data_IF_334914941994
#
_entry.id   IF_334914941994
#
_cell.length_a   1.000
_cell.length_b   1.000
_cell.length_c   1.000
_cell.angle_alpha   90.00
_cell.angle_beta   90.00
_cell.angle_gamma   90.00
#
_symmetry.space_group_name_H-M   'P 1'
#
loop_
_entity.id
_entity.type
_entity.pdbx_description
1 polymer ?
#
# COMPACT_ATOMS: atom_id res chain seq x y z
N UNK A 1 26.42 16.51 5.16
CA UNK A 1 26.73 14.89 4.24
C UNK A 1 25.48 14.37 4.68
N UNK A 2 24.86 13.96 3.82
CA UNK A 2 23.67 12.59 3.84
C UNK A 2 24.37 11.40 4.81
N UNK A 3 24.15 10.99 6.11
CA UNK A 3 24.39 9.62 6.08
C UNK A 3 23.98 8.01 5.36
N UNK A 4 24.88 7.61 4.90
CA UNK A 4 25.18 6.76 4.53
C UNK A 4 23.93 5.87 4.92
N UNK A 5 22.92 5.23 4.32
CA UNK A 5 21.85 4.72 4.66
C UNK A 5 21.73 3.36 5.01
N UNK A 6 21.41 2.47 6.23
CA UNK A 6 22.00 1.08 6.23
C UNK A 6 20.55 -0.08 5.44
N UNK A 7 21.47 -0.88 5.62
CA UNK A 7 20.63 -2.31 5.44
C UNK A 7 19.42 -2.34 6.34
N UNK A 8 18.54 -3.13 6.51
CA UNK A 8 17.38 -2.81 7.62
C UNK A 8 17.22 -4.02 8.20
N UNK A 9 16.96 -5.08 7.83
CA UNK A 9 17.10 -6.61 7.94
C UNK A 9 18.26 -7.77 7.21
N UNK A 10 18.30 -7.21 5.99
CA UNK A 10 19.34 -8.10 5.60
C UNK A 10 20.79 -7.50 6.21
N UNK A 11 22.26 -8.39 5.89
CA UNK A 11 23.36 -7.87 5.60
C UNK A 11 24.00 -8.54 4.41
N UNK A 12 25.47 -8.13 4.24
CA UNK A 12 26.36 -8.49 3.28
C UNK A 12 26.49 -9.97 2.56
N UNK A 13 26.20 -10.85 4.21
CA UNK A 13 26.24 -12.62 3.95
C UNK A 13 24.98 -13.19 3.29
N UNK A 14 23.76 -12.56 3.67
CA UNK A 14 22.66 -13.07 3.37
C UNK A 14 22.05 -12.29 1.57
N UNK A 15 22.84 -11.67 1.95
CA UNK A 15 22.40 -11.12 0.35
C UNK A 15 23.32 -11.67 -0.61
N UNK A 16 24.81 -11.76 -0.49
CA UNK A 16 25.07 -12.75 -1.30
C UNK A 16 24.45 -14.29 -1.31
N UNK A 17 24.51 -14.54 -0.33
CA UNK A 17 23.59 -16.15 0.11
C UNK A 17 22.28 -16.04 -0.86
N UNK A 18 20.92 -15.25 -0.77
CA UNK A 18 19.77 -15.03 -1.59
C UNK A 18 20.54 -14.50 -2.93
N UNK A 19 21.06 -13.84 -3.65
CA UNK A 19 21.65 -13.44 -5.20
C UNK A 19 21.77 -14.90 -5.56
N UNK A 20 22.76 -15.89 -5.11
CA UNK A 20 23.39 -16.70 -5.70
C UNK A 20 22.26 -18.10 -5.75
N UNK A 21 21.20 -18.33 -4.44
CA UNK A 21 20.31 -19.28 -4.57
C UNK A 21 19.25 -18.98 -5.61
N UNK A 22 18.75 -17.40 -5.91
CA UNK A 22 17.38 -16.45 -6.27
C UNK A 22 17.35 -15.95 -7.76
N UNK A 23 18.64 -15.33 -7.42
CA UNK A 23 19.24 -14.73 -8.67
C UNK A 23 18.94 -13.24 -8.10
N UNK A 24 19.18 -12.13 -9.28
CA UNK A 24 18.87 -10.59 -8.79
C UNK A 24 18.62 -10.42 -10.47
N UNK A 25 17.12 -9.62 -10.04
CA UNK A 25 16.71 -8.69 -9.21
C UNK A 25 15.74 -10.07 -8.29
N UNK A 26 15.76 -9.42 -7.01
CA UNK A 26 14.96 -10.28 -6.57
C UNK A 26 13.96 -9.43 -5.03
N UNK A 27 12.61 -9.35 -4.66
CA UNK A 27 12.22 -8.47 -3.94
C UNK A 27 12.54 -9.83 -2.83
N UNK A 28 12.82 -8.82 -1.03
CA UNK A 28 13.21 -9.96 -0.27
C UNK A 28 12.03 -9.47 1.25
N UNK A 29 11.06 -10.18 1.35
CA UNK A 29 9.88 -9.76 2.52
C UNK A 29 10.58 -10.48 3.52
N UNK A 30 10.77 -9.60 4.65
CA UNK A 30 11.02 -9.92 6.64
C UNK A 30 9.83 -10.46 7.27
N UNK A 31 9.51 -11.87 7.23
CA UNK A 31 7.75 -12.14 7.85
C UNK A 31 8.13 -11.44 9.05
N UNK A 32 9.64 -11.64 10.27
CA UNK A 32 9.22 -10.85 11.68
C UNK A 32 8.73 -9.55 10.94
N UNK A 33 9.35 -8.94 10.50
CA UNK A 33 9.30 -7.52 10.33
C UNK A 33 7.69 -6.93 9.82
N UNK A 34 6.86 -7.94 8.94
CA UNK A 34 5.52 -8.18 8.84
C UNK A 34 4.93 -8.55 10.61
N UNK A 35 5.39 -9.32 10.71
CA UNK A 35 4.71 -10.14 11.95
C UNK A 35 4.43 -8.68 13.13
N UNK A 36 5.41 -7.86 13.36
CA UNK A 36 6.00 -6.72 14.11
C UNK A 36 5.14 -5.85 13.67
N UNK A 37 4.95 -5.40 12.60
CA UNK A 37 4.37 -4.09 12.02
C UNK A 37 2.68 -4.60 12.16
N UNK A 38 2.14 -5.62 12.00
CA UNK A 38 0.95 -6.41 12.21
C UNK A 38 0.48 -6.08 13.35
N UNK A 39 1.10 -6.33 14.56
CA UNK A 39 0.91 -6.84 16.10
C UNK A 39 0.87 -5.45 16.55
N UNK A 40 2.02 -4.49 16.28
CA UNK A 40 2.06 -2.68 16.52
C UNK A 40 0.35 -2.44 16.33
N UNK A 41 0.33 -2.68 14.65
CA UNK A 41 -1.54 -2.15 14.25
C UNK A 41 -2.63 -2.60 15.31
N UNK A 42 -2.44 -3.79 15.40
CA UNK A 42 -3.40 -4.49 16.14
C UNK A 42 -3.88 -3.53 17.49
N UNK A 43 -2.64 -2.87 18.19
CA UNK A 43 -2.40 -2.41 19.28
C UNK A 43 -3.17 -1.17 19.13
N UNK A 44 -3.77 -0.60 17.59
CA UNK A 44 -4.41 0.80 17.71
C UNK A 44 -5.37 1.39 18.83
N UNK A 45 -5.30 2.02 19.86
CA UNK A 45 -6.32 2.61 20.61
C UNK A 45 -7.83 2.34 19.90
N UNK A 46 -8.77 1.91 20.14
CA UNK A 46 -10.23 2.23 19.91
C UNK A 46 -10.85 2.22 21.21
N UNK A 47 -12.36 2.52 21.24
CA UNK A 47 -13.13 2.71 22.01
C UNK A 47 -14.09 1.32 22.40
N UNK A 48 -14.56 1.20 21.04
CA UNK A 48 -15.50 0.04 21.12
C UNK A 48 -15.37 -1.29 19.93
N UNK A 49 -13.81 -1.54 20.01
CA UNK A 49 -13.31 -2.41 18.97
C UNK A 49 -12.52 -1.82 17.66
N UNK A 50 -11.66 -3.58 17.12
CA UNK A 50 -10.74 -2.68 16.40
C UNK A 50 -11.02 -3.94 15.42
N UNK A 51 -11.18 -4.16 13.83
CA UNK A 51 -10.42 -4.51 12.79
C UNK A 51 -9.57 -4.12 11.68
N UNK A 52 -8.78 -4.76 11.69
CA UNK A 52 -7.53 -3.84 11.35
C UNK A 52 -7.91 -4.98 9.32
N UNK A 53 -8.00 -4.12 8.44
CA UNK A 53 -7.88 -4.47 7.32
C UNK A 53 -6.95 -4.07 6.59
N UNK A 54 -6.05 -5.38 5.98
CA UNK A 54 -4.84 -4.95 4.60
C UNK A 54 -4.92 -4.88 3.89
N UNK A 55 -5.11 -3.49 3.71
CA UNK A 55 -4.81 -3.07 2.03
C UNK A 55 -4.23 -3.68 0.84
N UNK A 56 -4.71 -5.00 -0.10
CA UNK A 56 -3.91 -5.90 -0.16
C UNK A 56 -3.22 -4.86 -1.88
N UNK A 57 -3.86 -4.22 -2.03
CA UNK A 57 -3.25 -3.18 -3.12
C UNK A 57 -1.49 -2.93 -3.39
N UNK A 58 -1.46 -2.96 -1.65
CA UNK A 58 0.04 -2.71 -1.50
C UNK A 58 1.11 -3.86 -1.63
N UNK A 59 0.52 -5.51 -1.66
CA UNK A 59 0.94 -6.05 -2.58
C UNK A 59 0.18 -7.60 -1.83
N UNK A 60 -0.55 -7.87 -2.99
CA UNK A 60 -1.32 -8.84 -3.45
C UNK A 60 -0.98 -10.25 -2.96
N UNK A 61 0.67 -10.48 -2.75
CA UNK A 61 0.73 -11.70 -2.85
C UNK A 61 0.29 -12.74 -2.05
N UNK A 62 -0.28 -14.03 -1.87
CA UNK A 62 -0.53 -14.77 -1.28
C UNK A 62 0.00 -15.55 0.05
N UNK A 63 1.46 -15.47 0.28
CA UNK A 63 1.50 -15.53 1.07
C UNK A 63 1.89 -14.38 2.51
N UNK A 64 1.94 -13.46 2.13
CA UNK A 64 1.81 -12.20 2.92
C UNK A 64 0.29 -11.84 2.99
N UNK A 65 -0.85 -12.33 2.66
CA UNK A 65 -2.35 -12.99 3.08
C UNK A 65 -2.39 -13.30 4.35
N UNK A 66 -1.96 -14.70 3.90
CA UNK A 66 -2.06 -15.73 4.84
C UNK A 66 -0.91 -15.48 6.22
N UNK A 67 -0.48 -14.27 5.93
CA UNK A 67 1.04 -14.29 7.06
C UNK A 67 -0.50 -13.56 7.87
N UNK A 68 -1.00 -12.10 7.41
CA UNK A 68 -1.57 -10.98 7.75
C UNK A 68 -3.36 -11.96 8.47
N UNK A 69 -4.07 -12.82 7.94
CA UNK A 69 -4.95 -13.52 8.05
C UNK A 69 -4.27 -14.32 9.60
N UNK A 70 -3.34 -15.22 9.46
CA UNK A 70 -3.16 -16.07 10.65
C UNK A 70 -3.22 -14.81 12.20
N UNK A 71 -2.65 -13.82 11.51
CA UNK A 71 -2.70 -12.54 12.98
C UNK A 71 -4.28 -12.23 13.19
N UNK A 72 -4.78 -12.32 12.88
CA UNK A 72 -6.29 -11.74 12.56
C UNK A 72 -6.94 -10.75 11.83
N UNK A 73 -5.75 -10.06 11.04
CA UNK A 73 -6.32 -9.56 10.05
C UNK A 73 -7.69 -9.82 8.97
N UNK A 74 -8.13 -8.80 8.77
CA UNK A 74 -8.86 -9.12 7.21
C UNK A 74 -8.31 -8.29 6.28
N UNK A 75 -9.07 -8.52 5.44
CA UNK A 75 -8.69 -7.52 3.65
C UNK A 75 -9.76 -6.38 3.08
N UNK A 76 -8.72 -5.63 2.97
CA UNK A 76 -8.94 -4.42 2.10
C UNK A 76 -9.29 -4.93 0.61
N UNK A 77 -9.78 -4.96 -0.92
CA UNK A 77 -9.89 -5.21 -1.77
C UNK A 77 -10.32 -4.47 -2.75
N UNK A 78 -9.27 -3.67 -3.57
CA UNK A 78 -9.58 -2.65 -4.34
C UNK A 78 -10.63 -2.55 -5.88
N UNK A 79 -10.13 -3.76 -6.32
CA UNK A 79 -11.25 -5.02 -7.64
C UNK A 79 -11.85 -6.37 -7.37
N UNK A 80 -12.38 -6.62 -8.30
CA UNK A 80 -12.67 -8.01 -7.79
C UNK A 80 -12.13 -8.92 -8.32
N UNK A 81 -10.75 -8.78 -9.03
CA UNK A 81 -9.71 -9.87 -9.09
C UNK A 81 -8.71 -9.83 -7.73
N UNK A 82 -8.83 -8.37 -7.16
CA UNK A 82 -8.38 -8.80 -5.57
C UNK A 82 -8.97 -9.50 -5.06
N UNK A 83 -10.08 -9.70 -5.05
CA UNK A 83 -11.30 -10.31 -3.92
C UNK A 83 -10.88 -12.32 -3.92
N UNK A 84 -10.84 -12.08 -5.67
CA UNK A 84 -10.54 -13.45 -6.02
C UNK A 84 -9.35 -14.12 -5.48
N UNK A 85 -8.31 -13.07 -5.71
CA UNK A 85 -6.83 -13.64 -5.36
C UNK A 85 -7.30 -13.83 -3.96
N UNK A 86 -7.92 -12.87 -2.84
CA UNK A 86 -7.89 -13.48 -1.88
C UNK A 86 -8.16 -14.72 -0.93
N UNK A 87 -9.45 -14.72 -2.07
CA UNK A 87 -10.68 -15.95 -2.22
C UNK A 87 -9.47 -17.50 -2.40
N UNK A 88 -8.72 -17.42 -3.77
CA UNK A 88 -7.83 -18.18 -3.79
C UNK A 88 -6.74 -18.44 -2.86
N UNK A 89 -6.18 -17.40 -2.21
CA UNK A 89 -5.56 -17.68 -0.99
C UNK A 89 -6.20 -18.20 0.44
N UNK A 90 -7.34 -18.47 0.13
CA UNK A 90 -8.15 -19.29 1.21
C UNK A 90 -8.29 -18.44 2.59
N UNK A 91 -8.43 -17.06 2.04
CA UNK A 91 -9.00 -15.84 2.96
C UNK A 91 -10.55 -16.03 2.69
N UNK A 92 -11.31 -16.21 4.20
CA UNK A 92 -12.57 -16.08 4.14
C UNK A 92 -13.15 -15.35 3.62
N UNK A 93 -14.60 -15.20 2.70
CA UNK A 93 -15.31 -14.02 2.11
C UNK A 93 -15.11 -12.78 3.31
N UNK A 94 -15.91 -13.61 4.25
CA UNK A 94 -16.47 -12.38 5.42
C UNK A 94 -15.79 -11.81 5.94
N UNK A 95 -13.99 -11.86 5.67
CA UNK A 95 -12.72 -11.79 6.43
C UNK A 95 -12.36 -10.39 5.13
N UNK A 96 -12.96 -10.21 4.18
CA UNK A 96 -12.91 -9.45 2.49
C UNK A 96 -13.69 -8.08 2.49
N UNK A 97 -13.34 -7.41 2.02
CA UNK A 97 -14.07 -6.16 1.62
C UNK A 97 -13.87 -5.83 0.78
N UNK A 98 -14.74 -5.13 -0.55
CA UNK A 98 -14.06 -4.59 -1.39
C UNK A 98 -14.70 -3.04 -1.59
N UNK A 99 -13.81 -2.19 -1.92
CA UNK A 99 -13.65 -0.89 -2.21
C UNK A 99 -13.48 0.02 -3.33
N UNK A 100 -13.98 -0.66 -4.18
CA UNK A 100 -13.74 -0.45 -5.91
C UNK A 100 -14.00 0.59 -6.41
N UNK A 101 -13.47 1.62 -7.53
CA UNK A 101 -13.37 2.28 -8.54
C UNK A 101 -15.06 1.37 -9.70
N UNK A 102 -14.72 -0.01 -9.80
CA UNK A 102 -15.48 -0.66 -10.55
C UNK A 102 -15.91 -1.46 -9.68
N UNK A 103 -17.57 -1.68 -9.54
CA UNK A 103 -18.70 -2.56 -9.35
C UNK A 103 -17.86 -3.99 -10.26
N UNK A 104 -17.18 -5.30 -9.91
CA UNK A 104 -17.20 -6.26 -10.84
C UNK A 104 -18.44 -6.87 -11.26
N UNK A 105 -18.74 -7.24 -12.28
CA UNK A 105 -19.68 -8.02 -13.04
C UNK A 105 -20.26 -9.09 -12.06
N UNK A 106 -19.17 -9.80 -11.40
CA UNK A 106 -20.12 -10.96 -10.64
C UNK A 106 -19.93 -10.46 -8.98
N UNK A 107 -20.30 -9.26 -9.06
CA UNK A 107 -20.50 -8.79 -7.51
C UNK A 107 -21.55 -9.38 -6.72
N UNK A 108 -22.63 -9.85 -7.67
CA UNK A 108 -23.82 -10.78 -6.82
C UNK A 108 -23.39 -11.77 -5.94
N UNK A 109 -22.46 -12.50 -6.95
CA UNK A 109 -21.72 -14.27 -6.67
C UNK A 109 -20.80 -13.27 -5.39
N UNK A 110 -20.37 -12.68 -5.12
CA UNK A 110 -19.09 -12.19 -4.29
C UNK A 110 -20.17 -11.54 -3.06
N UNK A 111 -20.96 -11.17 -3.38
CA UNK A 111 -22.05 -10.57 -2.46
C UNK A 111 -22.69 -11.56 -0.91
N UNK A 112 -23.47 -12.77 -2.21
CA UNK A 112 -23.62 -13.94 -1.61
C UNK A 112 -22.79 -15.00 -0.63
N UNK A 113 -21.90 -14.72 -1.24
CA UNK A 113 -20.53 -15.63 -0.21
C UNK A 113 -19.90 -15.26 0.76
N UNK A 114 -20.39 -13.66 1.12
CA UNK A 114 -20.50 -13.60 2.32
C UNK A 114 -19.40 -11.94 2.42
N UNK A 115 -18.61 -11.63 0.98
CA UNK A 115 -18.20 -10.69 0.94
C UNK A 115 -18.50 -9.09 1.28
N UNK A 116 -18.00 -8.42 2.00
CA UNK A 116 -18.57 -7.25 2.56
C UNK A 116 -18.36 -5.97 0.88
N UNK A 117 -19.24 -5.64 0.59
CA UNK A 117 -18.85 -4.37 -0.43
C UNK A 117 -19.37 -2.68 0.31
N UNK A 118 -18.78 -2.20 -0.04
CA UNK A 118 -18.88 -0.50 0.28
C UNK A 118 -19.32 -0.10 -1.51
N UNK A 119 -20.65 0.42 -0.89
CA UNK A 119 -21.12 1.26 -2.26
C UNK A 119 -20.18 2.63 -2.53
N UNK A 120 -19.24 2.80 -3.57
CA UNK A 120 -18.75 3.71 -4.05
C UNK A 120 -19.33 4.79 -5.10
N UNK A 121 -20.42 5.16 -5.19
CA UNK A 121 -20.92 5.66 -6.17
C UNK A 121 -22.65 5.40 -5.57
N UNK A 122 -23.36 6.25 -6.32
CA UNK A 122 -24.90 6.48 -6.46
C UNK A 122 -25.21 4.91 -7.55
N UNK A 123 -24.69 4.93 -8.74
CA UNK A 123 -24.51 3.92 -9.96
C UNK A 123 -24.59 2.64 -8.64
N UNK A 124 -23.21 2.22 -8.19
CA UNK A 124 -23.00 1.10 -7.52
C UNK A 124 -23.96 0.95 -6.77
N UNK A 125 -24.43 1.97 -5.86
CA UNK A 125 -25.75 1.52 -4.47
C UNK A 125 -26.90 1.26 -5.77
N UNK A 126 -27.32 2.06 -6.68
CA UNK A 126 -28.43 1.46 -7.45
C UNK A 126 -28.25 0.31 -7.93
N UNK A 127 -27.15 -0.72 -8.33
CA UNK A 127 -27.11 -2.04 -8.46
C UNK A 127 -27.21 -2.39 -7.46
N UNK A 128 -26.49 -2.50 -6.34
CA UNK A 128 -26.73 -3.24 -5.18
C UNK A 128 -27.78 -3.50 -4.37
N UNK A 129 -29.01 -2.08 -4.36
CA UNK A 129 -30.23 -2.24 -4.41
C UNK A 129 -31.17 -3.22 -4.73
N UNK A 130 -30.84 -3.17 -6.73
CA UNK A 130 -31.70 -3.76 -7.66
C UNK A 130 -31.36 -5.36 -7.08
N UNK A 131 -29.95 -6.23 -7.29
CA UNK A 131 -29.45 -6.65 -6.59
C UNK A 131 -30.35 -8.14 -5.30
N UNK A 132 -29.88 -7.20 -4.06
CA UNK A 132 -30.44 -7.35 -3.00
C UNK A 132 -31.14 -6.47 -2.49
N UNK A 133 -32.61 -6.14 -2.22
CA UNK A 133 -33.26 -5.72 -2.04
C UNK A 133 -33.56 -6.25 -0.14
N UNK A 134 -33.62 -5.57 0.82
CA UNK A 134 -33.95 -5.62 2.31
C UNK A 134 -32.31 -5.77 3.00
N UNK A 135 -31.13 -6.07 2.12
CA UNK A 135 -30.29 -6.18 2.51
C UNK A 135 -29.24 -5.63 3.33
N UNK A 136 -27.95 -5.82 3.64
CA UNK A 136 -27.12 -4.30 4.11
C UNK A 136 -26.06 -3.88 3.38
N UNK A 137 -25.49 -2.99 3.80
CA UNK A 137 -24.53 -2.26 2.82
C UNK A 137 -23.88 -1.75 3.11
N UNK A 138 -22.19 -1.47 2.56
CA UNK A 138 -21.31 -0.46 3.33
C UNK A 138 -21.53 0.74 2.35
N UNK A 139 -20.83 2.00 2.82
CA UNK A 139 -21.33 3.48 1.96
C UNK A 139 -19.62 4.04 2.68
N UNK A 140 -18.59 4.27 1.34
CA UNK A 140 -17.71 5.08 0.92
C UNK A 140 -18.13 6.44 0.48
N UNK A 141 -17.93 7.14 1.20
CA UNK A 141 -18.24 8.93 1.17
C UNK A 141 -17.04 9.62 1.09
N UNK A 142 -16.84 10.49 0.29
CA UNK A 142 -15.88 11.28 0.02
C UNK A 142 -16.57 12.57 0.87
N UNK A 143 -15.95 12.67 1.94
CA UNK A 143 -16.44 13.62 2.71
C UNK A 143 -16.11 15.53 2.61
N UNK A 144 -15.44 15.76 0.94
CA UNK A 144 -15.47 16.83 0.91
C UNK A 144 -13.73 17.30 1.31
N UNK A 145 -12.99 16.49 1.85
CA UNK A 145 -11.74 16.98 2.79
C UNK A 145 -11.13 15.59 1.91
N UNK A 146 -9.38 16.19 1.32
CA UNK A 146 -8.53 15.37 1.21
C UNK A 146 -7.41 15.83 2.11
N UNK A 147 -6.29 14.64 1.80
CA UNK A 147 -5.21 14.61 2.39
C UNK A 147 -4.23 13.74 1.59
N UNK A 148 -2.88 14.26 1.53
CA UNK A 148 -1.70 14.32 1.00
C UNK A 148 -0.15 14.49 0.63
N UNK A 149 1.03 14.03 0.89
CA UNK A 149 2.31 14.62 0.08
C UNK A 149 1.84 15.09 -1.11
N UNK A 150 1.07 14.86 -2.07
CA UNK A 150 1.01 15.42 -3.21
C UNK A 150 0.07 15.13 -4.01
N UNK A 151 -1.09 15.68 -4.96
CA UNK A 151 -2.08 15.55 -5.45
C UNK A 151 -2.40 14.27 -5.71
N UNK A 152 -1.10 13.52 -6.68
CA UNK A 152 -1.74 12.17 -6.56
C UNK A 152 -1.78 11.28 -5.91
N UNK A 153 -1.62 11.57 -4.39
CA UNK A 153 -1.97 10.25 -3.04
C UNK A 153 -2.95 11.18 -2.49
N UNK A 154 -3.40 11.89 -2.80
CA UNK A 154 -5.24 12.62 -2.16
C UNK A 154 -6.44 12.06 -2.74
N UNK A 155 -7.06 11.41 -2.33
CA UNK A 155 -8.19 10.47 -2.50
C UNK A 155 -9.84 10.99 -1.55
N UNK A 156 -9.75 12.19 -1.34
CA UNK A 156 -10.52 12.80 -0.83
C UNK A 156 -10.85 14.24 -1.38
N UNK A 157 -11.68 14.98 -1.03
CA UNK A 157 -11.70 16.10 -1.40
C UNK A 157 -13.04 16.83 -3.13
N UNK A 158 -12.68 17.95 -3.25
CA UNK A 158 -13.68 17.68 -4.85
C UNK A 158 -12.57 17.53 -5.68
N UNK A 159 -11.60 17.83 -6.12
CA UNK A 159 -10.51 16.87 -7.00
C UNK A 159 -10.53 15.39 -7.03
N UNK A 160 -11.32 14.90 -6.15
CA UNK A 160 -11.33 13.35 -5.87
C UNK A 160 -12.25 12.71 -6.26
N UNK A 161 -12.07 11.67 -7.20
CA UNK A 161 -12.89 10.61 -8.09
C UNK A 161 -13.66 9.23 -6.67
N UNK A 162 -13.31 9.42 -5.56
CA UNK A 162 -13.36 8.02 -5.04
C UNK A 162 -14.49 8.69 -4.30
N UNK A 163 -15.58 7.80 -3.79
CA UNK A 163 -16.67 7.60 -2.67
C UNK A 163 -17.92 8.51 -3.15
N UNK A 164 -19.13 8.41 -2.58
CA UNK A 164 -20.15 9.21 -2.90
C UNK A 164 -19.60 10.55 -2.73
N UNK A 165 -20.53 11.58 -3.07
CA UNK A 165 -19.64 12.76 -2.83
C UNK A 165 -20.98 13.25 -1.22
N UNK A 166 -20.51 13.61 -0.11
CA UNK A 166 -21.37 13.99 1.17
C UNK A 166 -22.51 14.82 0.71
N UNK A 167 -22.94 15.58 0.00
CA UNK A 167 -24.39 16.16 -0.37
C UNK A 167 -24.97 15.33 -0.94
N UNK A 168 -24.62 14.42 -1.25
CA UNK A 168 -25.48 13.52 -2.03
C UNK A 168 -26.22 12.82 -1.00
N UNK A 169 -26.10 12.87 0.11
CA UNK A 169 -26.99 11.99 1.08
C UNK A 169 -28.52 11.76 0.87
N UNK A 170 -29.30 12.96 0.56
CA UNK A 170 -30.78 12.57 0.34
C UNK A 170 -30.68 11.36 -0.70
N UNK A 171 -29.82 11.31 -1.80
CA UNK A 171 -30.36 10.75 -2.71
C UNK A 171 -29.97 9.03 -2.35
N UNK A 172 -29.36 8.81 -1.28
CA UNK A 172 -28.49 7.45 -0.55
C UNK A 172 -29.52 7.30 -0.01
N UNK A 173 -30.42 7.99 0.73
CA UNK A 173 -31.24 7.75 1.80
C UNK A 173 -33.35 7.32 0.60
N UNK A 174 -32.90 7.81 -0.16
CA UNK A 174 -33.80 7.48 -1.15
C UNK A 174 -33.72 6.40 -1.40
N UNK A 175 -32.43 5.90 -2.17
CA UNK A 175 -32.60 4.39 -2.54
C UNK A 175 -32.62 3.20 -1.47
N UNK A 176 -31.68 3.79 -0.53
CA UNK A 176 -32.09 2.76 0.80
C UNK A 176 -33.25 2.52 1.28
N UNK A 177 -34.38 3.54 1.23
CA UNK A 177 -35.80 3.84 1.72
C UNK A 177 -36.08 2.83 0.55
N UNK A 178 -36.09 3.15 -0.55
CA UNK A 178 -36.85 2.52 -1.76
C UNK A 178 -36.70 0.88 -2.10
N UNK A 179 -35.47 0.39 -1.70
CA UNK A 179 -35.19 -0.99 -2.06
C UNK A 179 -35.19 -1.75 -0.50
N UNK A 180 -35.60 -0.90 0.39
CA UNK A 180 -35.35 -1.18 1.89
C UNK A 180 -33.91 -1.87 2.50
N UNK A 181 -32.97 -1.66 1.57
CA UNK A 181 -31.78 -1.88 2.50
C UNK A 181 -31.40 -0.54 3.47
N UNK A 182 -30.49 -1.10 4.44
CA UNK A 182 -29.98 -0.98 5.20
C UNK A 182 -28.43 -0.64 5.14
N UNK A 183 -28.07 0.95 5.77
CA UNK A 183 -26.78 1.02 6.07
C UNK A 183 -26.06 1.04 6.75
N UNK A 184 -24.96 -0.51 7.13
CA UNK A 184 -24.40 -0.69 8.22
C UNK A 184 -23.19 -0.22 8.53
N UNK A 185 -22.17 0.05 7.54
CA UNK A 185 -20.95 0.86 7.54
C UNK A 185 -20.78 2.07 6.66
N UNK A 186 -20.24 3.10 7.08
CA UNK A 186 -19.89 3.77 6.66
C UNK A 186 -18.16 3.83 6.60
N UNK A 187 -17.45 4.46 5.72
CA UNK A 187 -15.92 4.53 5.24
C UNK A 187 -15.76 5.43 4.40
N UNK A 188 -14.32 6.09 5.22
CA UNK A 188 -13.81 7.19 4.46
C UNK A 188 -12.56 7.17 4.32
N UNK A 189 -12.06 7.94 3.30
CA UNK A 189 -10.64 7.67 2.95
C UNK A 189 -9.92 9.22 2.27
N UNK A 190 -9.04 9.40 3.03
CA UNK A 190 -8.73 10.63 2.77
C UNK A 190 -7.65 11.33 1.98
N UNK A 191 -6.67 9.98 1.98
CA UNK A 191 -5.63 10.03 1.64
C UNK A 191 -3.97 9.39 2.42
N UNK A 192 -3.22 10.31 2.68
CA UNK A 192 -2.11 9.87 3.48
C UNK A 192 -1.63 10.90 4.45
N UNK A 193 -1.31 10.80 5.74
CA UNK A 193 -0.74 12.01 6.38
C UNK A 193 -0.36 10.89 8.23
N UNK A 194 0.66 11.91 8.74
CA UNK A 194 0.81 11.63 9.71
C UNK A 194 0.35 12.73 11.07
N UNK A 195 -0.46 13.50 10.38
CA UNK A 195 -0.55 14.83 11.66
C UNK A 195 -1.96 14.44 12.38
N UNK A 196 -1.67 14.05 13.73
CA UNK A 196 -2.98 13.91 14.02
C UNK A 196 -4.14 14.54 14.41
N UNK A 197 -3.94 16.02 14.37
CA UNK A 197 -4.72 17.21 13.91
C UNK A 197 -5.65 16.83 12.80
N UNK A 198 -5.12 16.08 11.79
CA UNK A 198 -6.04 15.62 10.42
C UNK A 198 -6.63 14.75 10.76
N UNK A 199 -6.29 13.33 11.28
CA UNK A 199 -6.95 12.32 11.78
C UNK A 199 -7.78 12.75 12.39
N UNK A 200 -8.24 13.75 13.65
CA UNK A 200 -9.03 13.82 14.61
C UNK A 200 -9.97 14.66 13.82
N UNK A 201 -9.99 16.11 12.60
CA UNK A 201 -10.59 16.34 11.78
C UNK A 201 -11.50 14.96 11.11
N UNK A 202 -10.77 14.25 10.55
CA UNK A 202 -11.36 13.10 9.49
C UNK A 202 -12.19 12.29 10.48
N UNK A 203 -11.62 12.05 11.52
CA UNK A 203 -13.12 11.28 12.69
C UNK A 203 -14.38 11.32 13.06
N UNK A 204 -14.11 12.96 12.93
CA UNK A 204 -15.57 13.99 13.48
C UNK A 204 -16.50 13.85 12.17
N UNK A 205 -15.90 14.63 11.02
CA UNK A 205 -16.19 14.43 9.86
C UNK A 205 -17.33 13.28 9.21
N UNK A 206 -16.39 12.13 9.50
CA UNK A 206 -16.68 10.92 9.18
C UNK A 206 -17.97 10.22 10.58
N UNK A 207 -17.60 10.75 11.26
CA UNK A 207 -18.81 10.46 12.62
C UNK A 207 -19.93 11.11 12.21
N UNK A 208 -19.52 12.45 12.19
CA UNK A 208 -21.01 13.21 11.31
C UNK A 208 -22.07 12.54 10.25
N UNK A 209 -21.03 11.51 9.11
CA UNK A 209 -21.75 10.64 8.44
C UNK A 209 -22.55 9.89 9.09
N UNK A 210 -21.86 8.99 10.12
CA UNK A 210 -22.61 8.10 10.92
C UNK A 210 -23.67 8.66 11.16
N UNK A 211 -23.53 9.47 11.58
CA UNK A 211 -25.17 9.97 12.34
C UNK A 211 -26.15 10.40 11.62
N UNK A 212 -26.26 10.48 10.28
CA UNK A 212 -27.04 10.62 9.03
C UNK A 212 -27.31 9.17 9.41
N UNK A 213 -27.08 7.99 9.31
CA UNK A 213 -28.21 6.29 9.30
C UNK A 213 -27.86 5.81 10.75
N UNK A 214 -29.25 5.88 11.18
CA UNK A 214 -29.83 5.38 12.35
C UNK A 214 -28.92 3.35 12.62
N UNK A 215 -28.89 3.24 11.87
CA UNK A 215 -28.42 1.57 11.50
C UNK A 215 -26.84 1.32 11.35
N UNK A 216 -26.24 2.14 11.20
CA UNK A 216 -24.79 2.32 11.04
C UNK A 216 -23.97 1.77 12.31
N UNK A 217 -23.42 0.42 12.56
CA UNK A 217 -22.61 -0.14 13.46
C UNK A 217 -21.09 0.26 13.54
N UNK A 218 -20.61 0.23 12.22
CA UNK A 218 -19.30 0.25 11.78
C UNK A 218 -18.95 1.47 11.56
N UNK A 219 -17.58 2.08 11.38
CA UNK A 219 -16.88 3.27 10.68
C UNK A 219 -15.67 3.01 10.55
N UNK A 220 -15.37 2.70 9.08
CA UNK A 220 -14.09 2.78 8.83
C UNK A 220 -13.20 4.13 8.29
N UNK A 221 -12.04 4.65 8.77
CA UNK A 221 -11.80 5.34 9.00
C UNK A 221 -10.63 5.06 7.50
N UNK A 222 -10.38 4.42 6.44
CA UNK A 222 -9.25 4.07 5.28
C UNK A 222 -7.89 3.77 5.87
N UNK A 223 -7.01 4.00 5.43
CA UNK A 223 -5.49 3.93 5.44
C UNK A 223 -5.14 5.35 5.32
N UNK A 224 -3.17 5.37 5.11
CA UNK A 224 -2.45 6.42 4.98
C UNK A 224 -1.72 6.78 5.72
N UNK A 225 -1.40 5.90 6.73
CA UNK A 225 -0.37 5.78 8.02
C UNK A 225 1.11 5.85 7.47
N UNK A 226 1.92 7.14 7.21
CA UNK A 226 3.07 6.90 6.46
C UNK A 226 3.89 5.88 7.62
N UNK A 227 5.15 5.68 6.99
CA UNK A 227 6.05 5.05 7.08
C UNK A 227 7.72 5.76 6.40
N UNK A 228 8.25 6.47 7.38
CA UNK A 228 9.74 6.82 7.47
C UNK A 228 10.30 5.68 6.27
N UNK A 229 10.44 6.05 4.92
CA UNK A 229 12.18 5.13 4.43
C UNK A 229 13.59 5.70 4.45
N UNK A 230 13.74 7.26 4.28
CA UNK A 230 14.98 7.72 4.46
C UNK A 230 14.75 7.95 6.12
N UNK A 231 16.06 8.16 6.63
CA UNK A 231 16.61 8.43 7.47
C UNK A 231 16.04 9.57 8.24
N UNK A 232 15.89 10.57 7.03
CA UNK A 232 15.10 11.75 7.50
C UNK A 232 13.53 12.14 7.53
N UNK A 233 12.86 10.93 6.98
CA UNK A 233 11.75 10.81 7.17
C UNK A 233 10.96 10.19 8.65
N UNK A 234 9.93 10.88 8.43
CA UNK A 234 9.05 9.96 10.57
C UNK A 234 7.80 9.12 9.96
N UNK A 235 7.54 8.04 10.38
CA UNK A 235 6.50 7.30 10.32
C UNK A 235 5.35 7.69 10.76
N UNK A 236 4.26 7.55 10.80
CA UNK A 236 3.34 7.73 11.51
C UNK A 236 3.07 6.95 13.44
N UNK A 237 3.21 7.63 14.54
CA UNK A 237 2.76 7.35 15.54
C UNK A 237 1.86 6.33 15.72
N UNK A 238 0.53 5.33 15.64
CA UNK A 238 -0.11 5.11 15.67
C UNK A 238 -0.97 5.82 17.08
N UNK A 239 0.28 5.46 18.21
CA UNK A 239 -0.85 5.78 19.52
C UNK A 239 -1.18 6.81 19.32
N UNK A 240 -0.41 8.32 19.03
CA UNK A 240 -0.39 9.57 19.02
C UNK A 240 -1.85 9.84 18.01
N UNK A 241 -1.99 9.54 17.03
CA UNK A 241 -2.68 9.11 15.97
C UNK A 241 -4.34 9.00 16.32
N UNK A 242 -4.44 8.01 16.93
CA UNK A 242 -5.40 7.36 17.31
C UNK A 242 -6.29 7.78 18.87
N UNK A 243 -5.67 8.35 19.60
CA UNK A 243 -5.91 8.38 20.83
C UNK A 243 -7.37 9.65 20.60
N UNK A 244 -6.95 10.50 19.89
CA UNK A 244 -8.28 11.42 19.43
C UNK A 244 -9.10 10.89 18.84
N UNK A 245 -8.55 9.94 18.03
CA UNK A 245 -9.45 9.14 16.99
C UNK A 245 -10.50 8.51 18.34
N UNK A 246 -10.16 8.05 18.91
CA UNK A 246 -10.85 7.25 20.20
C UNK A 246 -11.57 8.01 21.11
N UNK A 247 -11.34 9.29 21.45
CA UNK A 247 -11.86 10.71 21.85
C UNK A 247 -13.02 10.64 21.17
N UNK A 248 -13.21 11.09 20.41
CA UNK A 248 -14.60 11.21 19.03
C UNK A 248 -15.52 10.05 19.14
N UNK A 249 -14.80 9.29 19.12
CA UNK A 249 -16.06 7.82 19.10
C UNK A 249 -16.31 7.68 20.64
N UNK A 250 -16.07 7.76 21.63
CA UNK A 250 -16.52 8.21 23.10
C UNK A 250 -17.01 9.29 23.08
N UNK A 251 -17.23 10.35 22.88
CA UNK A 251 -18.01 11.64 23.12
C UNK A 251 -19.41 11.04 21.94
N UNK A 252 -19.30 10.49 20.97
CA UNK A 252 -20.34 10.22 20.13
C UNK A 252 -21.19 9.00 21.28
N UNK A 253 -20.75 8.21 21.44
CA UNK A 253 -21.42 6.98 22.47
C UNK A 253 -22.33 8.08 23.29
N UNK A 254 -21.91 8.84 24.47
CA UNK A 254 -21.70 9.54 25.27
C UNK A 254 -23.22 10.22 24.89
N UNK A 255 -23.28 10.95 23.72
CA UNK A 255 -23.98 11.54 23.20
C UNK A 255 -25.51 11.07 22.88
N UNK A 256 -25.09 9.93 22.28
CA UNK A 256 -26.34 9.26 21.49
C UNK A 256 -26.49 7.65 21.74
N UNK A 257 -25.80 7.13 22.95
CA UNK A 257 -25.69 6.11 23.50
C UNK A 257 -25.22 4.83 22.44
N UNK A 258 -24.95 5.88 20.80
CA UNK A 258 -24.32 4.55 20.16
C UNK A 258 -22.99 3.99 19.73
N UNK A 259 -22.61 2.67 20.21
CA UNK A 259 -21.32 2.29 19.81
C UNK A 259 -20.81 1.96 18.77
N UNK A 260 -19.56 2.71 17.89
CA UNK A 260 -19.26 2.15 16.47
C UNK A 260 -17.99 1.29 16.55
N UNK A 261 -18.38 0.45 15.79
CA UNK A 261 -16.52 -0.31 15.77
C UNK A 261 -16.05 0.14 14.66
N UNK A 262 -14.77 0.39 15.09
CA UNK A 262 -13.31 1.48 14.30
C UNK A 262 -13.00 0.44 13.28
N UNK A 263 -13.03 0.56 12.40
CA UNK A 263 -11.76 -0.18 10.74
C UNK A 263 -10.74 0.48 10.39
N UNK A 264 -9.86 0.35 9.76
CA UNK A 264 -8.83 0.77 9.39
C UNK A 264 -8.16 0.09 8.40
N UNK A 265 -7.19 0.57 7.74
CA UNK A 265 -7.04 -0.14 6.36
C UNK A 265 -5.55 -0.04 5.84
N UNK A 266 -4.71 0.11 6.76
CA UNK A 266 -3.11 0.33 6.82
C UNK A 266 -2.43 -0.68 5.46
N UNK A 267 -1.90 -0.14 4.31
CA UNK A 267 -0.81 -0.76 3.57
C UNK A 267 0.26 -0.88 3.81
N UNK A 268 0.89 0.44 3.13
CA UNK A 268 1.95 1.21 3.85
C UNK A 268 2.62 0.67 4.85
N UNK A 269 2.30 1.04 6.01
CA UNK A 269 2.67 1.07 7.34
C UNK A 269 2.83 -0.73 7.93
N UNK A 270 2.02 -1.31 7.13
CA UNK A 270 2.45 -2.86 7.44
C UNK A 270 3.26 -3.82 6.78
N UNK A 271 3.86 -3.06 5.37
CA UNK A 271 4.43 -4.02 4.63
C UNK A 271 5.71 -3.28 4.12
N UNK A 272 5.77 -1.95 3.87
CA UNK A 272 6.79 -1.15 3.24
C UNK A 272 8.03 -1.41 3.75
N UNK A 273 8.64 -1.15 4.86
CA UNK A 273 9.76 -1.42 5.28
C UNK A 273 10.10 -2.67 5.73
N UNK A 274 9.50 -4.25 5.40
CA UNK A 274 9.01 -5.04 5.42
C UNK A 274 10.09 -5.94 4.84
N UNK A 275 9.83 -5.40 3.24
CA UNK A 275 10.93 -5.75 1.89
C UNK A 275 12.07 -4.74 1.79
N UNK A 276 12.74 -5.45 1.06
CA UNK A 276 14.01 -4.77 0.04
C UNK A 276 13.94 -5.38 -1.42
N UNK A 277 14.59 -4.73 -1.78
CA UNK A 277 15.02 -5.25 -3.76
C UNK A 277 16.46 -5.43 -3.81
N UNK A 278 17.13 -6.97 -3.59
CA UNK A 278 18.11 -7.05 -4.04
C UNK A 278 18.73 -6.85 -5.34
N UNK A 279 19.52 -6.48 -6.15
CA UNK A 279 20.19 -6.35 -7.21
C UNK A 279 21.66 -6.51 -7.57
N UNK A 280 21.65 -5.80 -8.56
CA UNK A 280 23.45 -6.15 -8.91
C UNK A 280 23.52 -4.50 -10.06
N UNK A 281 24.69 -3.93 -10.11
CA UNK A 281 25.15 -2.98 -10.24
C UNK A 281 25.79 -3.41 -11.97
N UNK A 282 25.25 -3.31 -12.94
CA UNK A 282 25.05 -3.92 -14.42
C UNK A 282 26.55 -3.05 -15.32
N UNK A 283 26.63 -1.58 -14.75
CA UNK A 283 26.94 -0.79 -15.64
C UNK A 283 27.39 0.56 -14.85
N UNK A 284 28.56 1.22 -15.47
CA UNK A 284 28.45 2.75 -14.56
C UNK A 284 28.87 3.97 -15.81
N UNK A 285 28.53 4.67 -16.22
CA UNK A 285 28.63 5.49 -16.99
C UNK A 285 29.03 7.26 -16.41
N UNK A 286 30.59 7.76 -16.93
CA UNK A 286 30.84 9.10 -16.49
C UNK A 286 30.79 10.03 -17.65
N UNK A 287 29.97 10.78 -17.27
CA UNK A 287 29.38 12.47 -18.16
C UNK A 287 30.20 13.12 -18.06
N UNK A 288 31.51 13.38 -17.28
CA UNK A 288 32.44 14.41 -17.49
C UNK A 288 32.39 15.18 -16.00
N UNK A 289 33.56 16.46 -16.32
CA UNK A 289 32.91 17.41 -14.95
C UNK A 289 31.99 18.39 -14.52
N UNK A 290 31.56 18.42 -15.85
CA UNK A 290 30.40 18.78 -15.73
C UNK A 290 28.99 18.25 -15.72
N UNK A 291 29.17 16.95 -15.22
CA UNK A 291 27.99 15.99 -15.34
C UNK A 291 28.05 15.41 -13.81
N UNK A 292 27.95 14.08 -14.35
CA UNK A 292 27.52 12.94 -13.31
C UNK A 292 28.04 11.69 -13.17
N UNK A 293 28.37 10.79 -12.30
CA UNK A 293 28.69 9.44 -12.44
C UNK A 293 27.24 8.73 -12.18
N UNK A 294 27.01 8.18 -13.08
CA UNK A 294 25.80 6.87 -13.17
C UNK A 294 26.05 5.71 -12.70
N UNK A 295 25.12 5.21 -11.94
CA UNK A 295 25.29 4.00 -11.06
C UNK A 295 23.88 3.14 -11.78
N UNK A 296 23.83 2.00 -12.74
CA UNK A 296 22.69 1.28 -13.52
C UNK A 296 22.46 -0.37 -13.02
N UNK A 297 21.66 -0.30 -12.35
CA UNK A 297 21.20 -0.98 -12.00
C UNK A 297 20.69 -2.23 -13.07
N UNK A 298 20.46 -3.55 -12.60
CA UNK A 298 19.69 -4.68 -12.75
C UNK A 298 17.94 -4.62 -13.03
N UNK A 299 17.46 -3.54 -12.43
CA UNK A 299 16.66 -3.02 -12.16
C UNK A 299 15.73 -1.62 -12.11
N UNK A 300 14.61 -1.55 -11.89
CA UNK A 300 14.27 -0.11 -11.94
C UNK A 300 12.70 -0.06 -11.55
N UNK A 301 12.22 1.29 -12.94
CA UNK A 301 10.80 1.19 -12.90
C UNK A 301 10.02 0.01 -13.16
N UNK A 302 10.33 -0.77 -14.10
CA UNK A 302 9.67 -2.23 -13.37
C UNK A 302 9.45 -3.13 -12.17
N UNK A 303 10.15 -2.38 -11.24
CA UNK A 303 10.20 -2.88 -9.95
C UNK A 303 9.79 -1.95 -8.91
N UNK A 304 10.47 -0.55 -9.00
CA UNK A 304 10.48 0.77 -8.40
C UNK A 304 9.60 1.97 -9.16
N UNK A 305 8.33 1.75 -9.54
CA UNK A 305 8.10 3.08 -9.86
C UNK A 305 7.35 4.33 -8.89
N UNK A 306 7.69 4.10 -8.08
CA UNK A 306 7.38 5.23 -7.18
C UNK A 306 8.31 6.33 -7.44
N UNK A 307 9.52 6.36 -7.49
CA UNK A 307 10.45 7.42 -7.84
C UNK A 307 9.98 8.21 -9.07
N UNK A 308 9.86 7.56 -10.19
CA UNK A 308 9.22 7.76 -11.20
C UNK A 308 7.99 8.60 -11.28
N UNK A 309 7.09 8.13 -10.65
CA UNK A 309 5.87 8.81 -10.33
C UNK A 309 5.48 9.25 -9.63
N UNK A 310 5.98 9.31 -8.13
CA UNK A 310 5.59 10.01 -7.08
C UNK A 310 7.23 11.18 -6.60
N UNK A 311 7.92 10.72 -7.43
CA UNK A 311 9.25 11.43 -6.63
C UNK A 311 9.54 10.81 -5.32
N UNK A 312 9.22 9.87 -5.18
CA UNK A 312 9.91 9.07 -4.10
C UNK A 312 10.91 8.43 -3.77
N UNK A 313 11.22 9.17 -2.71
CA UNK A 313 13.06 8.39 -2.03
C UNK A 313 13.21 6.96 -1.52
N UNK A 314 14.03 6.51 -1.97
CA UNK A 314 13.95 4.63 -1.17
C UNK A 314 15.51 4.79 -0.87
N UNK A 315 16.04 4.07 0.72
CA UNK A 315 17.28 4.05 0.95
C UNK A 315 18.06 3.36 -0.22
N UNK A 316 19.12 3.30 -0.79
CA UNK A 316 20.08 2.50 -1.75
C UNK A 316 21.55 2.44 -0.84
N UNK A 317 21.96 1.20 -0.97
CA UNK A 317 22.89 0.78 -0.26
C UNK A 317 23.26 -0.12 -1.48
N UNK A 318 25.06 0.38 -1.25
CA UNK A 318 25.97 -0.81 -1.75
C UNK A 318 26.20 -1.75 -0.79
N UNK A 319 26.45 -3.39 -1.12
CA UNK A 319 26.91 -3.89 -0.46
C UNK A 319 28.39 -4.22 -0.74
N UNK A 320 29.17 -3.78 -0.19
CA UNK A 320 30.86 -3.78 -0.43
C UNK A 320 31.31 -3.33 1.16
N UNK A 321 32.52 -3.84 0.51
CA UNK A 321 33.60 -3.26 1.76
C UNK A 321 34.15 -2.37 1.47
N UNK A 322 34.05 -1.40 0.61
CA UNK A 322 34.53 0.28 0.38
C UNK A 322 34.28 1.22 1.42
N UNK A 323 35.30 1.46 1.81
CA UNK A 323 35.63 2.75 2.79
C UNK A 323 35.74 4.66 2.21
N UNK A 324 35.32 4.26 1.17
CA UNK A 324 35.14 6.06 0.41
C UNK A 324 33.97 5.64 -0.18
N UNK A 325 33.27 7.22 -0.14
CA UNK A 325 32.43 6.86 -0.98
C UNK A 325 32.50 8.21 -2.20
N UNK A 326 31.55 8.17 -2.85
CA UNK A 326 31.50 9.13 -4.08
C UNK A 326 30.19 9.34 -4.41
N UNK A 327 29.70 10.25 -4.66
CA UNK A 327 28.35 10.77 -5.46
C UNK A 327 27.94 9.94 -6.37
N UNK A 328 26.68 9.93 -6.36
CA UNK A 328 26.10 9.04 -8.06
C UNK A 328 24.56 9.76 -8.08
N UNK A 329 24.29 9.44 -9.73
CA UNK A 329 22.92 9.34 -10.07
C UNK A 329 22.93 7.77 -10.77
N UNK A 330 21.68 6.88 -9.26
CA UNK A 330 21.12 5.84 -9.49
C UNK A 330 19.89 5.57 -10.79
N UNK A 331 20.10 4.93 -11.89
CA UNK A 331 19.28 4.51 -12.71
C UNK A 331 18.80 3.27 -13.12
N UNK A 332 17.70 2.58 -13.44
CA UNK A 332 17.39 1.43 -13.70
C UNK A 332 18.04 1.30 -14.98
N UNK A 333 17.16 -0.22 -15.81
CA UNK A 333 17.95 -1.18 -16.77
C UNK A 333 16.71 -1.20 -17.80
N UNK A 334 15.64 -0.07 -17.65
CA UNK A 334 15.10 0.64 -19.02
C UNK A 334 15.70 1.49 -19.41
N UNK A 335 15.25 1.61 -21.17
CA UNK A 335 15.62 2.59 -22.19
C UNK A 335 14.35 3.58 -21.89
N UNK A 336 14.45 4.66 -20.95
CA UNK A 336 14.02 5.13 -20.87
C UNK A 336 14.57 5.65 -19.66
N UNK A 337 14.33 7.07 -19.73
CA UNK A 337 14.78 8.63 -19.13
C UNK A 337 14.50 8.84 -17.85
N UNK A 338 13.03 8.75 -17.79
CA UNK A 338 11.93 8.01 -16.45
C UNK A 338 12.22 7.19 -15.32
N UNK A 339 13.51 6.34 -15.62
CA UNK A 339 13.99 5.06 -15.09
C UNK A 339 14.53 5.63 -13.93
N UNK A 340 14.46 6.76 -13.40
CA UNK A 340 15.64 7.46 -12.37
C UNK A 340 14.76 6.74 -10.90
N UNK A 341 15.85 6.23 -10.51
CA UNK A 341 15.31 6.02 -8.84
C UNK A 341 16.72 6.90 -7.76
N UNK A 342 16.94 7.95 -8.22
CA UNK A 342 17.79 8.79 -7.28
C UNK A 342 16.88 9.95 -7.52
N UNK A 343 15.30 10.38 -7.98
CA UNK A 343 14.93 12.02 -8.04
C UNK A 343 15.31 13.35 -7.42
N UNK A 344 15.10 14.24 -7.67
CA UNK A 344 15.08 15.06 -6.23
C UNK A 344 13.42 15.25 -5.69
N UNK A 345 13.29 15.25 -4.18
CA UNK A 345 12.23 15.76 -3.24
C UNK A 345 11.26 16.44 -4.21
N UNK A 346 9.78 15.75 -4.71
CA UNK A 346 8.98 16.46 -4.96
C UNK A 346 8.76 16.17 -6.99
N UNK A 347 10.27 16.51 -7.44
CA UNK A 347 10.20 16.44 -8.36
C UNK A 347 11.05 15.29 -9.23
N UNK A 348 9.85 14.57 -9.83
CA UNK A 348 10.70 13.04 -10.64
C UNK A 348 11.36 13.25 -11.89
N UNK A 349 11.83 14.48 -11.98
CA UNK A 349 13.06 14.53 -13.70
C UNK A 349 14.14 15.23 -13.45
N UNK A 350 14.02 15.89 -11.93
CA UNK A 350 15.22 16.08 -11.63
C UNK A 350 16.40 15.52 -11.04
N UNK A 351 17.26 15.46 -11.29
CA UNK A 351 18.48 14.52 -10.79
C UNK A 351 19.15 14.45 -9.37
N UNK A 352 19.27 13.82 -8.10
CA UNK A 352 19.59 13.89 -6.61
C UNK A 352 20.62 13.02 -6.83
N UNK A 353 22.28 13.76 -6.89
CA UNK A 353 23.02 12.35 -6.50
C UNK A 353 23.26 12.34 -4.92
N UNK A 354 23.52 11.03 -4.52
CA UNK A 354 23.75 10.21 -3.60
C UNK A 354 25.28 9.59 -3.51
N UNK A 355 25.22 10.12 -2.16
CA UNK A 355 26.68 9.46 -1.23
C UNK A 355 26.78 7.99 -1.01
N UNK A 356 27.36 7.43 -1.70
CA UNK A 356 27.27 6.21 -1.95
C UNK A 356 28.51 5.00 -1.89
N UNK A 357 28.99 4.24 -1.17
CA UNK A 357 30.05 3.04 -1.35
C UNK A 357 30.50 3.69 -2.66
N UNK A 358 32.10 3.37 -2.87
CA UNK A 358 32.60 3.35 -4.04
C UNK A 358 32.66 2.53 -4.80
N UNK A 359 31.74 2.29 -5.84
CA UNK A 359 30.94 0.87 -6.65
C UNK A 359 31.72 0.91 -8.11
N UNK A 360 31.30 -0.85 -7.93
CA UNK A 360 31.90 -1.43 -8.96
C UNK A 360 31.01 -2.22 -9.83
N UNK A 361 30.99 -2.74 -11.37
CA UNK A 361 30.17 -2.96 -11.75
C UNK A 361 30.37 -4.80 -11.36
N UNK A 362 29.35 -5.28 -11.24
CA UNK A 362 29.12 -6.25 -10.23
C UNK A 362 29.00 -6.70 -8.70
N UNK A 363 28.58 -5.74 -7.99
CA UNK A 363 27.91 -5.06 -6.69
C UNK A 363 26.71 -5.37 -6.33
N UNK A 364 26.80 -6.33 -5.27
CA UNK A 364 25.09 -5.84 -5.09
C UNK A 364 24.80 -4.56 -4.29
N UNK A 365 23.35 -4.34 -5.10
CA UNK A 365 22.82 -2.97 -4.40
C UNK A 365 21.49 -3.56 -3.84
N UNK A 366 21.16 -2.92 -2.78
CA UNK A 366 20.40 -3.47 -2.14
C UNK A 366 19.20 -2.16 -1.93
N UNK A 367 17.95 -1.84 -2.53
CA UNK A 367 17.14 -0.77 -2.45
C UNK A 367 15.99 -0.90 -0.86
N UNK A 368 16.04 -0.62 -0.32
CA UNK A 368 14.85 -0.73 1.00
C UNK A 368 13.53 0.24 0.77
N UNK A 369 12.78 -0.69 2.00
CA UNK A 369 11.62 0.18 1.73
C UNK A 369 10.44 -0.38 0.82
N UNK A 370 11.00 -1.24 -0.15
CA UNK A 370 9.90 -1.48 -1.09
C UNK A 370 8.79 -1.99 -1.07
N UNK A 371 8.56 -2.76 0.16
CA UNK A 371 7.66 -3.92 0.55
C UNK A 371 5.75 -3.44 0.22
N UNK A 372 5.87 -2.53 0.21
CA UNK A 372 4.55 -1.63 -0.89
C UNK A 372 4.68 -0.93 -2.07
N UNK A 373 3.60 -1.15 -2.47
CA UNK A 373 3.22 -0.11 -3.86
C UNK A 373 4.50 -0.25 -5.06
N UNK A 374 5.22 -1.56 -5.01
CA UNK A 374 6.32 -1.68 -5.77
C UNK A 374 6.02 -3.03 -6.83
N UNK A 375 6.45 -4.16 -6.16
CA UNK A 375 6.14 -5.10 -6.75
C UNK A 375 4.67 -5.92 -7.07
N UNK A 376 3.55 -4.56 -6.78
CA UNK A 376 1.93 -4.65 -7.14
C UNK A 376 1.58 -3.42 -8.11
N UNK A 377 2.57 -2.50 -8.08
CA UNK A 377 2.54 -1.01 -9.06
C UNK A 377 3.73 -0.64 -9.57
N UNK A 378 4.18 -1.31 -10.61
CA UNK A 378 5.18 -1.53 -11.65
C UNK A 378 5.00 -1.28 -12.84
N UNK A 379 5.85 -0.93 -13.35
CA UNK A 379 5.97 -1.19 -15.30
C UNK A 379 6.49 -2.20 -15.93
N UNK A 380 5.50 -3.30 -15.65
CA UNK A 380 5.61 -5.10 -15.73
C UNK A 380 5.49 -4.99 -17.22
N UNK A 381 6.89 -6.08 -17.22
CA UNK A 381 7.60 -6.20 -18.75
C UNK A 381 7.26 -5.07 -19.69
N UNK A 382 7.54 -3.23 -19.14
CA UNK A 382 8.19 -2.65 -19.88
C UNK A 382 9.84 -3.10 -20.71
N UNK A 383 9.93 -2.82 -21.55
CA UNK A 383 10.99 -3.45 -22.94
C UNK A 383 11.42 -4.60 -22.24
N UNK A 384 10.07 -5.05 -22.62
CA UNK A 384 10.27 -6.82 -22.21
C UNK A 384 10.76 -7.55 -21.04
N UNK A 385 11.26 -6.68 -20.05
CA UNK A 385 11.85 -7.37 -18.82
C UNK A 385 10.64 -8.39 -18.15
N UNK A 386 11.49 -9.51 -17.57
CA UNK A 386 10.13 -10.58 -17.14
C UNK A 386 10.53 -9.93 -15.23
N UNK A 387 9.14 -9.82 -15.13
CA UNK A 387 8.76 -9.95 -13.37
C UNK A 387 9.76 -10.44 -12.64
N UNK A 388 10.28 -9.68 -11.34
CA UNK A 388 11.37 -10.89 -10.56
C UNK A 388 10.68 -11.60 -9.62
N UNK A 389 11.53 -12.26 -8.83
CA UNK A 389 11.11 -13.11 -8.03
C UNK A 389 11.01 -12.57 -7.01
N UNK A 390 10.36 -13.17 -6.13
CA UNK A 390 9.16 -12.91 -4.78
C UNK A 390 10.08 -13.97 -3.18
N UNK A 391 10.66 -13.36 -2.69
CA UNK A 391 11.10 -14.45 -1.60
C UNK A 391 10.81 -14.22 0.08
N UNK A 392 10.75 -14.84 0.98
CA UNK A 392 10.35 -14.90 2.34
C UNK A 392 11.59 -14.95 3.20
N UNK A 393 11.76 -14.43 3.41
CA UNK A 393 12.70 -14.71 4.83
C UNK A 393 12.11 -15.00 6.15
N UNK A 394 12.02 -15.81 6.42
CA UNK A 394 10.75 -16.37 7.44
C UNK A 394 11.41 -15.92 8.92
N UNK A 395 10.70 -16.23 10.13
CA UNK A 395 11.19 -16.50 11.27
C UNK A 395 11.76 -17.39 11.41
N UNK A 396 11.67 -18.37 11.39
CA UNK A 396 12.03 -20.07 11.30
C UNK A 396 12.04 -20.72 10.11
N UNK A 397 13.70 -21.37 9.51
CA UNK A 397 13.68 -22.28 8.27
C UNK A 397 14.28 -21.04 7.47
N UNK A 398 14.27 -21.81 6.58
CA UNK A 398 15.16 -21.57 5.30
C UNK A 398 14.10 -20.39 4.43
N UNK A 399 14.95 -18.91 3.74
CA UNK A 399 14.35 -18.44 2.79
C UNK A 399 14.22 -19.04 1.50
N UNK A 400 12.50 -18.90 0.98
CA UNK A 400 12.11 -19.57 0.63
C UNK A 400 11.12 -18.93 -0.81
N UNK A 401 11.07 -19.11 -2.17
CA UNK A 401 10.42 -18.43 -2.82
C UNK A 401 8.50 -18.22 -2.94
N UNK A 402 8.47 -17.20 -2.97
CA UNK A 402 6.87 -17.20 -2.26
C UNK A 402 6.12 -16.58 -3.67
N UNK A 403 7.16 -15.99 -4.66
CA UNK A 403 6.65 -15.75 -5.99
C UNK A 403 8.10 -16.03 -7.21
N UNK A 404 7.87 -16.81 -8.23
CA UNK A 404 8.71 -17.41 -9.46
C UNK A 404 8.98 -16.00 -9.76
N UNK A 405 10.12 -16.32 -10.69
CA UNK A 405 10.44 -15.09 -11.79
C UNK A 405 9.80 -16.14 -13.12
N UNK A 406 9.07 -14.80 -13.86
CA UNK A 406 8.25 -14.91 -14.78
C UNK A 406 9.61 -15.09 -16.15
N UNK A 407 9.26 -15.89 -16.85
CA UNK A 407 10.03 -16.57 -18.31
C UNK A 407 9.61 -15.80 -19.66
N UNK A 408 10.50 -15.73 -20.73
CA UNK A 408 9.60 -15.12 -21.63
C UNK A 408 8.36 -15.78 -22.07
N UNK A 409 8.43 -17.04 -21.96
CA UNK A 409 7.37 -17.24 -22.92
C UNK A 409 6.28 -17.21 -22.24
N UNK A 410 6.20 -16.71 -20.66
CA UNK A 410 4.60 -16.25 -19.72
C UNK A 410 4.60 -14.81 -20.14
N UNK A 411 5.82 -14.09 -21.01
CA UNK A 411 5.19 -12.93 -21.55
C UNK A 411 4.77 -12.32 -22.50
N UNK A 412 4.90 -13.46 -23.13
CA UNK A 412 4.73 -14.07 -24.97
C UNK A 412 3.11 -14.59 -25.06
N UNK A 413 3.00 -15.38 -23.84
CA UNK A 413 1.64 -16.57 -23.86
C UNK A 413 0.58 -15.85 -24.72
N UNK A 414 -0.07 -15.02 -24.37
CA UNK A 414 -0.96 -14.46 -25.19
C UNK A 414 -0.81 -13.91 -26.87
N UNK A 415 0.03 -13.50 -27.39
CA UNK A 415 0.30 -13.33 -28.47
C UNK A 415 -0.09 -14.44 -29.22
N UNK A 416 -0.67 -13.93 -30.46
CA UNK A 416 -0.76 -14.69 -31.54
C UNK A 416 -0.62 -14.79 -33.11
#
# INVERSE_FOLDING_TARGET
MQKNEPLRFLNPKSCAEIAKKFGTPCFVYSEEGIRASAGETLKFPNAFGLTVRYAMKASPNATILKIFDSMGLHIDASSGYEVHRALKAGIKPEKICLSSQELPEDFAVLYQKGVKINACSLDQLKRLARAFPGQSVGLRFNPGMGSGGTGKTNVGGPSSSFGIWHQKIPEVKEILKKSKMTAQRVHTHIGSGSDPKVWQRVAHMSLDLVQQFPKITTLNLGGGYKVGRMASELSTNLQTVALPIKAAFENLATNTGRRIHLEIEPGTFLLANNASLLCRVQDLTDTGEEGHTFIKLNTGMTEVLRPSLYAAQHPIVIVNQANITKNYIVVGHCCESGDLLTPDYGNAEKLLPRNLNKTEIGDLCVIEGVGAYCASMSCKNYNSFPEVAEVLLPVTGETRIIRRRQTLEQIIQNEV
#
